data_IF_742318074841
#
_entry.id   IF_742318074841
#
_cell.length_a   1.000
_cell.length_b   1.000
_cell.length_c   1.000
_cell.angle_alpha   90.00
_cell.angle_beta   90.00
_cell.angle_gamma   90.00
#
_symmetry.space_group_name_H-M   'P 1'
#
loop_
_entity.id
_entity.type
_entity.pdbx_description
1 polymer ?
#
# COMPACT_ATOMS: atom_id res chain seq x y z
N UNK A 1 7.51 4.48 8.33
CA UNK A 1 6.96 4.28 9.48
C UNK A 1 5.26 4.17 9.14
N UNK A 2 4.42 3.59 10.26
CA UNK A 2 2.88 3.40 9.81
C UNK A 2 2.76 4.37 10.93
N UNK A 3 1.85 5.37 10.79
CA UNK A 3 0.84 6.12 11.71
C UNK A 3 -0.73 5.86 11.35
N UNK A 4 -1.08 5.70 12.36
CA UNK A 4 -3.12 5.26 13.09
C UNK A 4 -3.47 6.04 14.34
N UNK A 5 -4.27 6.77 13.72
CA UNK A 5 -4.99 7.02 15.04
C UNK A 5 -5.83 6.21 15.52
N UNK A 6 -5.42 5.42 17.04
CA UNK A 6 -5.77 4.29 17.55
C UNK A 6 -6.92 5.15 18.88
N UNK A 7 -8.25 5.03 19.42
CA UNK A 7 -8.43 5.54 20.67
C UNK A 7 -8.51 6.79 20.90
N UNK A 8 -8.20 7.88 19.62
CA UNK A 8 -8.11 9.36 19.79
C UNK A 8 -6.45 9.55 19.63
N UNK A 9 -5.78 8.51 20.14
CA UNK A 9 -3.99 8.96 20.37
C UNK A 9 -3.35 8.33 18.80
N UNK A 10 -2.33 9.02 18.05
CA UNK A 10 -1.61 9.14 17.72
C UNK A 10 -0.38 8.09 17.42
N UNK A 11 -0.73 7.06 17.18
CA UNK A 11 0.22 6.11 16.88
C UNK A 11 1.21 5.69 16.12
N UNK A 12 2.80 5.75 16.02
CA UNK A 12 3.07 5.65 15.10
C UNK A 12 4.34 4.66 15.51
N UNK A 13 4.49 3.37 14.53
CA UNK A 13 5.15 2.24 14.52
C UNK A 13 6.30 2.26 13.25
N UNK A 14 7.13 1.56 13.72
CA UNK A 14 8.50 1.00 13.14
C UNK A 14 8.32 -0.28 12.78
N UNK A 15 7.90 -0.34 11.47
CA UNK A 15 8.08 -1.98 11.01
C UNK A 15 9.31 -2.19 10.43
N UNK A 16 10.19 -3.24 10.73
CA UNK A 16 11.39 -3.91 10.01
C UNK A 16 11.09 -4.82 8.88
N UNK A 17 11.23 -4.62 7.73
CA UNK A 17 10.57 -4.99 6.42
C UNK A 17 10.89 -6.47 6.40
N UNK A 18 11.86 -7.09 6.78
CA UNK A 18 12.44 -8.31 6.46
C UNK A 18 12.41 -9.15 8.54
N UNK A 19 11.62 -8.61 9.46
CA UNK A 19 11.31 -8.89 10.57
C UNK A 19 10.39 -10.83 10.43
N UNK A 20 10.84 -11.36 10.80
CA UNK A 20 10.12 -12.99 10.92
C UNK A 20 8.74 -12.73 11.70
N UNK A 21 8.04 -11.69 12.68
CA UNK A 21 7.55 -11.27 13.62
C UNK A 21 6.00 -10.84 12.61
N UNK A 22 6.37 -10.68 11.46
CA UNK A 22 5.48 -10.46 10.11
C UNK A 22 5.02 -11.32 9.01
N UNK A 23 3.44 -11.21 9.42
CA UNK A 23 3.46 -12.51 8.09
C UNK A 23 3.24 -12.05 6.90
N UNK A 24 2.66 -10.52 6.17
CA UNK A 24 2.55 -9.98 4.78
C UNK A 24 2.21 -8.84 4.99
N UNK A 25 2.68 -7.96 4.28
CA UNK A 25 2.51 -6.52 3.99
C UNK A 25 1.32 -6.45 2.29
N UNK A 26 -0.12 -6.05 2.77
CA UNK A 26 -0.52 -5.82 1.55
C UNK A 26 -0.96 -4.17 1.60
N UNK A 27 -1.15 -3.93 -0.09
CA UNK A 27 -1.28 -2.26 0.18
C UNK A 27 -3.15 -2.39 -0.78
N UNK A 28 -3.56 -1.98 0.26
CA UNK A 28 -4.75 -1.70 0.55
C UNK A 28 -5.63 -0.53 -0.75
N UNK A 29 -4.41 0.02 -0.73
CA UNK A 29 -4.90 1.79 -1.51
C UNK A 29 -3.67 2.30 -1.63
N UNK A 30 -3.69 2.81 -2.61
CA UNK A 30 -2.36 4.05 -3.17
C UNK A 30 -3.00 5.74 -2.98
N UNK A 31 -2.31 6.19 -2.10
CA UNK A 31 -2.38 7.86 -1.83
C UNK A 31 -1.64 8.53 -3.00
N UNK A 32 -2.58 9.84 -3.49
CA UNK A 32 -2.52 10.79 -3.97
C UNK A 32 -1.43 11.64 -3.28
N UNK A 33 -0.29 11.56 -3.44
CA UNK A 33 0.95 12.43 -2.71
C UNK A 33 2.45 13.04 -3.09
N UNK A 34 2.52 14.27 -3.13
CA UNK A 34 3.80 14.93 -3.63
C UNK A 34 4.67 14.20 -3.45
N UNK A 35 5.12 14.31 -2.17
CA UNK A 35 6.17 14.44 -0.85
C UNK A 35 6.13 12.84 -0.75
N UNK A 36 7.62 12.05 -1.02
CA UNK A 36 8.09 11.06 -0.64
C UNK A 36 8.09 10.69 0.88
N UNK A 37 8.11 11.71 1.79
CA UNK A 37 8.07 11.42 3.30
C UNK A 37 7.03 12.18 4.13
N UNK A 38 6.12 11.59 4.31
CA UNK A 38 4.63 11.94 5.03
C UNK A 38 4.54 12.68 6.38
N UNK A 39 5.53 13.25 7.37
CA UNK A 39 6.14 14.08 8.11
C UNK A 39 4.93 14.52 8.33
N UNK A 40 4.48 15.43 7.62
CA UNK A 40 3.92 16.82 7.47
C UNK A 40 2.50 16.20 8.07
N UNK A 41 2.25 15.39 7.70
CA UNK A 41 0.90 14.51 8.68
C UNK A 41 0.81 14.60 10.61
N UNK A 42 1.98 14.75 10.69
CA UNK A 42 2.02 14.44 12.35
C UNK A 42 1.56 15.79 12.91
N UNK A 43 1.43 16.87 12.27
CA UNK A 43 0.75 18.24 12.14
C UNK A 43 -0.61 18.57 12.27
N UNK A 44 -1.34 17.74 11.17
CA UNK A 44 -2.51 17.83 10.73
C UNK A 44 -3.42 16.71 11.66
N UNK A 45 -4.67 17.38 11.95
CA UNK A 45 -5.62 16.68 12.41
C UNK A 45 -7.20 16.22 11.49
N UNK A 46 -7.92 15.49 11.71
CA UNK A 46 -9.17 15.26 11.27
C UNK A 46 -8.91 14.94 9.65
N UNK A 47 -10.34 16.15 8.78
CA UNK A 47 -10.34 15.99 7.24
C UNK A 47 -8.67 16.35 7.32
N UNK A 48 -8.09 17.55 7.32
CA UNK A 48 -6.51 18.16 6.91
C UNK A 48 -5.70 17.02 6.66
N UNK A 49 -5.85 15.62 7.27
CA UNK A 49 -4.94 14.65 7.71
C UNK A 49 -5.37 13.37 6.68
N UNK A 50 -6.48 13.31 5.98
CA UNK A 50 -6.97 12.57 4.45
C UNK A 50 -6.27 12.48 3.74
N UNK A 51 -5.62 11.44 3.14
CA UNK A 51 -4.76 11.33 2.03
C UNK A 51 -5.96 11.12 0.74
N UNK A 52 -6.09 12.26 -0.29
CA UNK A 52 -6.85 11.44 -2.02
C UNK A 52 -6.63 10.25 -1.97
N UNK A 53 -7.21 9.16 -2.65
CA UNK A 53 -7.04 8.10 -3.30
C UNK A 53 -6.16 8.37 -4.53
N UNK A 54 -5.19 7.78 -5.67
CA UNK A 54 -4.72 7.97 -6.81
C UNK A 54 -5.54 7.03 -7.33
N UNK A 55 -6.81 7.41 -8.01
CA UNK A 55 -7.26 6.54 -8.82
C UNK A 55 -6.47 5.99 -10.60
N UNK A 56 -6.26 4.97 -10.39
CA UNK A 56 -5.25 4.76 -11.62
C UNK A 56 -6.37 4.23 -12.98
N UNK A 57 -6.68 4.69 -13.69
CA UNK A 57 -8.11 3.89 -14.64
C UNK A 57 -7.03 2.67 -14.91
N UNK A 58 -7.58 1.44 -14.29
CA UNK A 58 -7.01 -0.12 -14.72
C UNK A 58 -7.24 -0.31 -16.08
N UNK A 59 -6.18 0.17 -17.23
CA UNK A 59 -6.34 0.02 -18.59
C UNK A 59 -5.96 -2.00 -18.33
N UNK A 60 -7.02 -2.75 -18.54
CA UNK A 60 -7.56 -3.83 -18.46
C UNK A 60 -6.83 -4.86 -19.67
N UNK A 61 -5.23 -4.50 -20.20
CA UNK A 61 -5.03 -5.13 -21.42
C UNK A 61 -3.47 -5.55 -21.23
N UNK A 62 -3.54 -6.23 -20.00
CA UNK A 62 -2.17 -7.48 -19.96
C UNK A 62 -2.56 -8.67 -19.76
N UNK A 63 -3.55 -9.86 -19.58
CA UNK A 63 -3.70 -10.68 -19.06
C UNK A 63 -4.47 -11.93 -20.24
N UNK A 64 -3.79 -11.34 -21.38
CA UNK A 64 -4.18 -12.30 -23.06
C UNK A 64 -2.64 -12.34 -23.13
N UNK A 65 -1.69 -12.79 -22.45
CA UNK A 65 -0.37 -14.22 -23.52
C UNK A 65 -0.11 -15.25 -22.70
N UNK A 66 -1.28 -16.32 -22.70
CA UNK A 66 -0.41 -17.71 -22.94
C UNK A 66 0.71 -18.31 -23.70
N UNK A 67 1.37 -18.75 -22.95
CA UNK A 67 2.13 -19.93 -23.95
C UNK A 67 1.41 -21.31 -23.63
N UNK A 68 0.97 -21.88 -24.26
CA UNK A 68 0.90 -23.42 -24.47
C UNK A 68 2.35 -24.02 -24.44
N UNK A 69 2.74 -25.24 -23.75
CA UNK A 69 3.69 -25.83 -24.34
C UNK A 69 2.85 -27.13 -23.38
N UNK A 70 2.58 -28.42 -24.16
CA UNK A 70 2.69 -29.41 -24.77
C UNK A 70 3.15 -30.63 -23.52
N UNK A 71 2.10 -31.24 -24.08
CA UNK A 71 2.21 -33.13 -23.96
C UNK A 71 3.91 -33.49 -23.46
N UNK A 72 3.86 -33.72 -22.51
CA UNK A 72 4.84 -35.36 -22.51
C UNK A 72 3.95 -36.54 -21.74
N UNK A 73 3.89 -37.46 -22.15
CA UNK A 73 3.02 -39.04 -21.97
C UNK A 73 4.07 -39.75 -22.05
N UNK A 74 4.91 -40.36 -20.90
CA UNK A 74 5.64 -41.77 -20.86
C UNK A 74 5.47 -42.33 -19.29
#
# INVERSE_FOLDING_TARGET
TVRKISHDEGVERVFQTYSPQIESVQLKRRGDVRKAKLYHLRELSGRKARIREKIVQKNDKEQTAAPATTTDSA
#
